data_IF_784610928042
#
_entry.id   IF_784610928042
#
_cell.length_a   1.000
_cell.length_b   1.000
_cell.length_c   1.000
_cell.angle_alpha   90.00
_cell.angle_beta   90.00
_cell.angle_gamma   90.00
#
_symmetry.space_group_name_H-M   'P 1'
#
loop_
_entity.id
_entity.type
_entity.pdbx_description
1 polymer ?
#
# COMPACT_ATOMS: atom_id res chain seq x y z
N UNK A 1 15.15 -0.83 -23.74
CA UNK A 1 14.92 -2.35 -22.63
C UNK A 1 14.43 -1.60 -21.55
N UNK A 2 13.69 -1.88 -20.57
CA UNK A 2 13.74 -1.46 -19.54
C UNK A 2 14.78 -1.91 -18.60
N UNK A 3 15.60 -1.26 -17.53
CA UNK A 3 16.71 -1.45 -16.91
C UNK A 3 15.79 -2.08 -15.56
N UNK A 4 15.91 -3.17 -15.44
CA UNK A 4 15.67 -4.14 -13.91
C UNK A 4 16.41 -3.13 -13.36
N UNK A 5 15.50 -2.28 -11.85
CA UNK A 5 16.23 -1.65 -10.73
C UNK A 5 16.59 -2.86 -9.47
N UNK A 6 17.92 -3.58 -9.80
CA UNK A 6 18.24 -4.46 -8.55
C UNK A 6 17.68 -3.77 -7.06
N UNK A 7 16.94 -4.79 -6.50
CA UNK A 7 16.40 -5.02 -5.06
C UNK A 7 17.30 -5.07 -4.30
N UNK A 8 17.33 -4.68 -2.61
CA UNK A 8 18.15 -5.03 -1.78
C UNK A 8 17.85 -6.08 -1.21
N UNK A 9 18.48 -7.32 -0.89
CA UNK A 9 17.51 -8.19 -0.20
C UNK A 9 17.63 -8.29 1.51
N UNK A 10 16.66 -9.04 2.05
CA UNK A 10 16.50 -8.90 3.33
C UNK A 10 18.37 -9.35 3.70
N UNK A 11 18.82 -10.46 3.41
CA UNK A 11 20.01 -10.44 3.66
C UNK A 11 20.56 -9.21 3.88
N UNK A 12 21.47 -9.16 2.64
CA UNK A 12 21.65 -7.22 2.48
C UNK A 12 21.23 -6.38 3.57
N UNK A 13 20.38 -6.13 3.30
CA UNK A 13 19.64 -5.42 4.32
C UNK A 13 20.25 -5.73 6.27
N UNK A 14 20.05 -6.88 6.25
CA UNK A 14 19.99 -7.13 7.81
C UNK A 14 21.54 -6.89 8.02
N UNK A 15 22.58 -7.16 7.17
CA UNK A 15 24.27 -7.36 6.89
C UNK A 15 24.37 -5.78 7.35
N UNK A 16 23.68 -4.69 6.75
CA UNK A 16 24.35 -3.26 6.78
C UNK A 16 23.67 -3.22 7.96
N UNK A 17 22.33 -3.55 8.39
CA UNK A 17 21.90 -3.22 9.57
C UNK A 17 23.39 -2.98 10.95
N UNK A 18 23.30 -4.57 10.94
CA UNK A 18 24.45 -5.16 11.83
C UNK A 18 25.51 -4.88 11.68
N UNK A 19 26.19 -4.13 10.69
CA UNK A 19 27.57 -3.39 10.15
C UNK A 19 27.24 -2.36 10.72
N UNK A 20 26.56 -1.11 10.71
CA UNK A 20 26.60 -0.12 11.36
C UNK A 20 25.76 -0.62 12.74
N UNK A 21 25.47 -1.08 13.72
CA UNK A 21 25.67 -1.42 14.74
C UNK A 21 27.44 -1.82 15.51
N UNK A 22 27.32 -2.35 14.70
CA UNK A 22 29.42 -2.69 14.82
C UNK A 22 29.96 -0.96 15.28
N UNK A 23 29.62 0.07 14.45
CA UNK A 23 30.26 0.50 14.00
C UNK A 23 30.93 1.18 12.63
N UNK A 24 30.67 0.26 11.59
CA UNK A 24 31.45 0.76 10.04
C UNK A 24 30.60 1.99 9.73
N UNK A 25 31.29 2.52 8.98
CA UNK A 25 31.15 3.69 8.28
C UNK A 25 29.97 3.05 6.96
N UNK A 26 29.37 4.45 6.63
CA UNK A 26 28.05 4.26 5.31
C UNK A 26 29.26 3.64 4.42
N UNK A 27 30.31 4.54 4.25
CA UNK A 27 30.92 3.74 2.66
C UNK A 27 31.20 2.09 2.82
N UNK A 28 31.98 1.90 3.73
CA UNK A 28 32.05 0.71 3.86
C UNK A 28 31.10 -0.70 4.10
N UNK A 29 29.76 -0.24 4.98
CA UNK A 29 28.50 -0.71 4.61
C UNK A 29 28.47 -0.95 2.71
N UNK A 30 28.10 0.06 2.26
CA UNK A 30 27.70 -0.11 1.02
C UNK A 30 29.09 -0.93 -0.21
N UNK A 31 30.18 -0.84 0.16
CA UNK A 31 31.30 -1.61 -0.24
C UNK A 31 30.87 -3.17 0.37
N UNK A 32 30.07 -3.73 1.21
CA UNK A 32 30.36 -5.07 1.75
C UNK A 32 29.25 -5.47 1.35
N UNK A 33 27.98 -4.56 1.65
CA UNK A 33 26.27 -4.88 1.55
C UNK A 33 25.92 -4.71 -0.49
N UNK A 34 26.65 -3.64 -1.49
CA UNK A 34 26.18 -3.15 -2.29
C UNK A 34 24.51 -2.16 -2.21
N UNK A 35 24.49 -1.30 -0.89
CA UNK A 35 22.89 -0.88 -0.32
C UNK A 35 23.94 0.58 -0.68
N UNK A 36 23.50 1.39 -1.46
CA UNK A 36 23.85 3.07 -1.11
C UNK A 36 23.79 3.42 -0.34
N UNK A 37 24.32 4.19 0.11
CA UNK A 37 23.66 5.09 1.43
C UNK A 37 22.65 5.80 1.50
N UNK A 38 22.13 6.38 0.66
CA UNK A 38 21.14 6.97 0.90
C UNK A 38 19.92 5.97 1.30
N UNK A 39 19.92 4.97 0.53
CA UNK A 39 19.05 3.56 1.08
C UNK A 39 19.18 2.96 1.79
N UNK A 40 20.48 2.89 2.26
CA UNK A 40 20.93 2.91 3.85
C UNK A 40 20.11 3.46 5.05
N UNK A 41 20.18 4.74 4.69
CA UNK A 41 19.58 5.53 5.85
C UNK A 41 18.55 5.85 6.24
N UNK A 42 17.93 5.23 4.90
CA UNK A 42 16.16 5.29 4.40
C UNK A 42 15.95 4.07 4.62
N UNK A 43 16.56 2.49 5.28
CA UNK A 43 16.60 1.31 6.07
C UNK A 43 16.58 1.82 7.04
N UNK A 44 17.85 2.37 8.22
CA UNK A 44 17.75 2.62 9.58
C UNK A 44 16.69 3.39 9.73
N UNK A 45 16.17 4.63 9.07
CA UNK A 45 14.74 5.38 9.53
C UNK A 45 13.77 4.48 9.87
N UNK A 46 13.59 3.27 8.75
CA UNK A 46 12.17 2.79 8.58
C UNK A 46 12.17 1.66 9.92
N UNK A 47 13.43 1.15 10.09
CA UNK A 47 14.05 -0.22 11.08
C UNK A 47 13.94 0.88 12.60
N UNK A 48 14.47 1.71 12.88
CA UNK A 48 14.37 2.50 13.94
C UNK A 48 12.76 2.94 14.26
N UNK A 49 11.44 3.40 13.39
CA UNK A 49 10.75 3.53 13.67
C UNK A 49 9.65 2.00 13.77
N UNK A 50 10.23 1.17 13.54
CA UNK A 50 9.29 -0.18 13.55
C UNK A 50 10.11 -0.63 15.41
N UNK A 51 11.02 -0.18 15.71
CA UNK A 51 11.79 -0.40 17.43
C UNK A 51 12.92 -0.91 17.03
N UNK A 52 13.43 -1.23 16.40
CA UNK A 52 15.10 -0.95 15.49
C UNK A 52 15.71 -0.49 16.75
N UNK A 53 16.82 -0.96 17.65
CA UNK A 53 17.73 -0.33 18.66
C UNK A 53 19.30 -0.50 17.65
N UNK A 54 20.14 0.10 17.66
CA UNK A 54 21.76 -0.27 17.19
C UNK A 54 22.12 -0.91 18.81
N UNK A 55 22.66 -1.63 18.57
CA UNK A 55 23.74 -3.08 19.45
C UNK A 55 22.31 -4.06 19.75
N UNK A 56 21.34 -3.95 18.96
CA UNK A 56 20.10 -5.18 19.74
C UNK A 56 20.21 -6.01 18.53
N UNK A 57 19.44 -7.08 18.34
CA UNK A 57 18.69 -8.34 17.89
C UNK A 57 18.47 -7.55 16.01
N UNK A 58 18.82 -7.70 14.80
CA UNK A 58 17.99 -7.27 13.78
C UNK A 58 17.25 -8.56 13.52
N UNK A 59 15.92 -7.84 13.86
CA UNK A 59 14.47 -9.23 13.78
C UNK A 59 14.22 -8.68 12.30
N UNK A 60 13.67 -9.95 11.73
CA UNK A 60 13.02 -9.46 9.81
C UNK A 60 11.61 -8.36 9.73
N UNK A 61 11.09 -7.95 11.15
CA UNK A 61 10.25 -6.90 11.25
C UNK A 61 10.65 -5.60 10.61
N UNK A 62 12.40 -5.48 10.77
CA UNK A 62 12.72 -4.05 10.85
C UNK A 62 13.46 -3.92 9.22
N UNK A 63 13.73 -4.96 8.41
CA UNK A 63 13.83 -5.43 7.08
C UNK A 63 13.07 -5.46 6.44
N UNK A 64 11.94 -5.93 6.54
CA UNK A 64 11.18 -6.54 5.15
C UNK A 64 10.30 -4.86 4.83
N UNK A 65 9.78 -5.29 3.65
CA UNK A 65 9.46 -3.79 3.06
C UNK A 65 8.18 -4.56 3.40
N UNK A 66 7.33 -3.02 3.61
CA UNK A 66 5.78 -2.83 4.37
C UNK A 66 4.76 -3.20 2.70
N UNK A 67 3.56 -3.67 3.06
CA UNK A 67 2.80 -4.22 1.70
C UNK A 67 2.69 -2.76 1.19
N UNK A 68 2.65 -2.95 -0.12
CA UNK A 68 2.35 -1.38 -0.82
C UNK A 68 1.21 -1.02 -0.88
N UNK A 69 0.63 -0.55 -0.50
CA UNK A 69 -0.79 0.43 -0.27
C UNK A 69 -1.61 0.42 -1.01
N UNK A 70 -1.19 0.53 -1.99
CA UNK A 70 -1.89 0.49 -3.61
C UNK A 70 -2.34 1.77 -3.71
N UNK A 71 -3.32 2.10 -4.88
CA UNK A 71 -3.87 3.21 -4.69
C UNK A 71 -5.46 2.90 -4.37
N UNK A 72 -5.74 3.60 -3.36
CA UNK A 72 -6.90 3.83 -2.69
C UNK A 72 -7.97 3.44 -3.54
N UNK A 73 -8.70 2.00 -3.19
CA UNK A 73 -9.73 1.75 -4.20
C UNK A 73 -11.19 2.85 -3.87
N UNK A 74 -11.81 2.87 -5.29
CA UNK A 74 -12.65 4.07 -5.44
C UNK A 74 -13.84 3.32 -4.77
N UNK A 75 -14.11 2.48 -4.73
CA UNK A 75 -15.27 1.90 -4.18
C UNK A 75 -14.59 1.14 -2.53
N UNK A 76 -15.23 1.62 -1.62
CA UNK A 76 -15.18 1.06 -0.45
C UNK A 76 -15.96 0.36 0.05
N UNK A 77 -16.19 -1.09 0.98
CA UNK A 77 -16.85 -1.86 1.31
C UNK A 77 -18.49 -1.67 1.26
N UNK A 78 -18.62 -0.25 1.92
CA UNK A 78 -19.81 0.33 2.06
C UNK A 78 -20.39 0.69 0.95
N UNK A 79 -19.56 1.11 -0.06
CA UNK A 79 -20.25 1.93 -1.48
C UNK A 79 -20.60 0.54 -2.28
N UNK A 80 -19.51 -0.54 -2.14
CA UNK A 80 -19.88 -1.97 -2.73
C UNK A 80 -21.20 -2.66 -2.42
N UNK A 81 -21.72 -2.30 -1.11
CA UNK A 81 -22.70 -3.12 -0.57
C UNK A 81 -24.18 -2.63 -0.72
N UNK A 82 -23.83 -1.07 -1.12
CA UNK A 82 -24.71 -0.06 -1.63
C UNK A 82 -25.29 -0.25 -2.90
N UNK A 83 -24.42 -0.27 -3.54
CA UNK A 83 -24.78 -1.01 -5.23
C UNK A 83 -25.24 -2.14 -5.24
N UNK A 84 -24.79 -3.35 -4.66
CA UNK A 84 -25.54 -4.53 -4.74
C UNK A 84 -26.68 -4.30 -4.37
N UNK A 85 -26.94 -3.66 -2.84
CA UNK A 85 -28.22 -4.04 -2.97
C UNK A 85 -29.44 -3.05 -3.39
N UNK A 86 -28.70 -1.71 -4.19
CA UNK A 86 -29.67 -1.36 -5.41
C UNK A 86 -29.98 -2.08 -6.67
N UNK A 87 -28.93 -3.00 -6.71
CA UNK A 87 -28.72 -4.00 -8.11
C UNK A 87 -29.94 -5.29 -8.11
N UNK A 88 -29.83 -5.96 -6.22
CA UNK A 88 -30.21 -6.77 -6.01
C UNK A 88 -32.05 -6.30 -6.17
N UNK A 89 -31.96 -5.04 -5.09
CA UNK A 89 -33.84 -5.12 -5.48
C UNK A 89 -34.28 -4.35 -6.06
N UNK A 90 -33.82 -3.67 -7.23
CA UNK A 90 -34.10 -3.27 -8.50
C UNK A 90 -33.89 -4.68 -9.74
N UNK A 91 -33.42 -5.83 -9.55
CA UNK A 91 -33.45 -7.32 -10.44
C UNK A 91 -35.11 -7.72 -10.32
N UNK A 92 -35.31 -7.76 -9.02
CA UNK A 92 -37.07 -7.95 -9.18
C UNK A 92 -37.73 -6.82 -9.77
N UNK A 93 -37.43 -5.57 -10.57
CA UNK A 93 -38.40 -5.00 -11.20
C UNK A 93 -37.34 -4.60 -12.54
N UNK A 94 -37.74 -3.71 -13.22
CA UNK A 94 -37.39 -3.22 -14.32
C UNK A 94 -35.81 -2.86 -14.02
N UNK A 95 -35.09 -3.39 -14.53
CA UNK A 95 -33.41 -3.36 -14.33
C UNK A 95 -32.92 -1.75 -14.63
N UNK A 96 -32.19 -1.33 -13.38
CA UNK A 96 -31.44 -0.22 -14.36
C UNK A 96 -30.85 0.02 -14.62
N UNK A 97 -30.09 1.34 -15.83
CA UNK A 97 -29.04 1.09 -16.14
C UNK A 97 -27.57 1.74 -15.01
N UNK A 98 -26.96 1.65 -15.54
CA UNK A 98 -25.67 1.88 -14.72
C UNK A 98 -25.15 3.27 -14.18
N UNK A 99 -25.94 4.83 -15.17
CA UNK A 99 -26.11 5.55 -15.05
C UNK A 99 -27.47 5.69 -13.50
N UNK A 100 -28.15 5.48 -13.43
CA UNK A 100 -29.31 5.38 -13.07
C UNK A 100 -28.51 4.93 -11.07
N UNK A 101 -28.00 3.68 -11.00
CA UNK A 101 -27.36 2.86 -10.33
C UNK A 101 -26.44 4.11 -9.94
N UNK A 102 -25.53 4.78 -10.22
CA UNK A 102 -24.61 5.56 -9.87
C UNK A 102 -25.19 6.43 -8.78
N UNK A 103 -26.10 7.11 -9.73
CA UNK A 103 -26.85 8.33 -9.52
C UNK A 103 -28.14 7.98 -8.10
N UNK A 104 -28.48 6.60 -8.18
CA UNK A 104 -28.86 6.48 -6.62
C UNK A 104 -28.16 5.89 -5.63
N UNK A 105 -27.15 5.67 -5.72
CA UNK A 105 -25.81 5.36 -4.93
C UNK A 105 -25.62 7.01 -4.47
N UNK A 106 -25.20 8.06 -4.96
CA UNK A 106 -24.96 9.23 -4.74
C UNK A 106 -25.89 9.66 -3.82
N UNK A 107 -27.51 9.73 -4.30
CA UNK A 107 -28.64 10.18 -2.90
C UNK A 107 -28.38 9.17 -1.57
N UNK A 108 -27.81 8.16 -1.76
CA UNK A 108 -27.88 7.17 -0.50
C UNK A 108 -26.68 7.82 0.16
N UNK A 109 -25.89 7.83 -0.56
CA UNK A 109 -24.09 8.83 0.11
C UNK A 109 -24.21 10.64 0.52
N UNK A 110 -25.45 10.92 -0.06
CA UNK A 110 -25.70 12.72 0.26
C UNK A 110 -25.28 13.07 1.79
N UNK A 111 -25.90 12.89 2.44
CA UNK A 111 -25.23 12.83 3.98
C UNK A 111 -24.23 11.89 4.81
N UNK A 112 -23.60 11.03 4.14
CA UNK A 112 -22.60 10.46 4.63
C UNK A 112 -21.01 11.06 4.55
N UNK A 113 -20.77 12.27 3.47
CA UNK A 113 -19.76 13.13 3.48
C UNK A 113 -18.83 12.37 2.59
N UNK A 114 -19.39 10.89 1.88
CA UNK A 114 -18.57 9.89 1.28
C UNK A 114 -18.65 10.49 -0.62
N UNK A 115 -17.58 10.47 -1.09
CA UNK A 115 -16.75 10.81 -2.50
C UNK A 115 -18.54 9.11 -3.05
N UNK A 116 -19.36 9.88 -4.13
CA UNK A 116 -20.05 8.96 -4.50
C UNK A 116 -19.28 8.44 -6.09
N UNK A 117 -19.52 6.98 -6.27
CA UNK A 117 -18.99 6.80 -7.48
C UNK A 117 -19.53 6.92 -8.97
N UNK A 118 -18.32 7.15 -9.52
CA UNK A 118 -18.64 7.65 -11.28
C UNK A 118 -19.48 5.89 -11.59
N UNK A 119 -20.79 6.90 -12.72
CA UNK A 119 -21.06 5.79 -13.59
C UNK A 119 -20.28 4.41 -14.52
N UNK A 120 -18.82 5.16 -14.72
CA UNK A 120 -17.76 3.93 -15.12
C UNK A 120 -17.18 3.47 -14.17
N UNK A 121 -17.23 3.86 -12.68
CA UNK A 121 -16.55 3.24 -11.68
C UNK A 121 -17.71 2.20 -11.42
N UNK A 122 -19.10 2.53 -11.37
CA UNK A 122 -19.99 1.44 -11.13
C UNK A 122 -19.96 0.18 -12.30
N UNK A 123 -19.89 0.89 -13.45
CA UNK A 123 -19.70 -0.64 -14.62
C UNK A 123 -18.64 -1.34 -14.11
N UNK A 124 -17.67 -0.90 -13.72
CA UNK A 124 -16.54 -1.98 -13.73
C UNK A 124 -16.10 -2.52 -12.31
N UNK A 125 -17.45 -2.67 -11.52
CA UNK A 125 -17.61 -3.57 -10.52
C UNK A 125 -18.80 -4.14 -10.67
N UNK A 126 -20.15 -4.05 -11.28
CA UNK A 126 -20.88 -5.17 -11.35
C UNK A 126 -20.43 -5.72 -12.73
#
# INVERSE_FOLDING_TARGET
MPVLRKQSTIAERSQALTLHACGAKSQEIQDKTGIKQSAFYTLLRKAKSRGYIPGGPVKQEHVEDAPKSGRPKAITPVIGQTIVDIVTKNSTTRMYSTQQIADAVADRMRDSGMRAPSRRTVLRFL
#
